data_IF_881183688300
#
_entry.id   IF_881183688300
#
_cell.length_a   1.000
_cell.length_b   1.000
_cell.length_c   1.000
_cell.angle_alpha   90.00
_cell.angle_beta   90.00
_cell.angle_gamma   90.00
#
_symmetry.space_group_name_H-M   'P 1'
#
loop_
_entity.id
_entity.type
_entity.pdbx_description
1 polymer ?
#
# COMPACT_ATOMS: atom_id res chain seq x y z
N UNK A 1 -22.14 32.76 22.13
CA UNK A 1 -22.68 31.73 22.25
C UNK A 1 -21.87 30.27 21.70
N UNK A 2 -21.38 29.80 22.59
CA UNK A 2 -20.36 28.83 22.29
C UNK A 2 -20.72 27.62 21.51
N UNK A 3 -20.98 27.45 20.35
CA UNK A 3 -21.53 26.18 19.80
C UNK A 3 -20.69 24.63 20.53
N UNK A 4 -21.44 24.01 21.12
CA UNK A 4 -20.90 22.76 21.85
C UNK A 4 -20.60 22.02 20.65
N UNK A 5 -18.76 22.01 20.57
CA UNK A 5 -18.58 20.81 19.64
C UNK A 5 -18.69 19.26 20.09
N UNK A 6 -20.06 19.04 19.98
CA UNK A 6 -19.83 17.51 19.66
C UNK A 6 -19.13 17.01 18.95
N UNK A 7 -18.36 16.09 19.51
CA UNK A 7 -17.39 15.09 19.17
C UNK A 7 -17.76 14.34 18.64
N UNK A 8 -18.35 14.44 17.40
CA UNK A 8 -19.18 13.98 16.39
C UNK A 8 -18.44 12.16 16.38
N UNK A 9 -19.22 11.18 16.49
CA UNK A 9 -18.95 9.95 16.70
C UNK A 9 -18.16 9.38 15.41
N UNK A 10 -16.63 9.34 15.21
CA UNK A 10 -16.08 8.99 13.82
C UNK A 10 -16.59 7.75 13.44
N UNK A 11 -16.49 8.04 11.87
CA UNK A 11 -17.13 6.98 11.19
C UNK A 11 -15.60 5.87 11.03
N UNK A 12 -15.80 4.57 11.25
CA UNK A 12 -14.57 3.94 10.89
C UNK A 12 -14.95 2.71 9.50
N UNK A 13 -15.82 2.26 9.17
CA UNK A 13 -16.37 2.05 8.73
C UNK A 13 -16.77 2.59 7.42
N UNK A 14 -17.28 2.05 6.24
CA UNK A 14 -17.47 2.70 5.00
C UNK A 14 -18.37 1.31 4.29
N UNK A 15 -19.74 1.99 3.81
CA UNK A 15 -20.66 1.27 2.91
C UNK A 15 -19.77 1.20 1.31
N UNK A 16 -19.06 -0.53 1.06
CA UNK A 16 -18.76 -0.66 -0.13
C UNK A 16 -19.72 -1.23 -0.90
N UNK A 17 -19.77 -0.42 -2.64
CA UNK A 17 -20.55 -0.87 -3.52
C UNK A 17 -19.65 -1.43 -4.59
N UNK A 18 -20.09 -2.73 -4.83
CA UNK A 18 -19.69 -2.95 -6.45
C UNK A 18 -20.62 -3.03 -7.34
N UNK A 19 -20.15 -2.07 -8.26
CA UNK A 19 -21.46 -2.18 -9.44
C UNK A 19 -20.81 -2.81 -10.87
N UNK A 20 -21.47 -3.44 -11.53
CA UNK A 20 -21.33 -4.02 -12.58
C UNK A 20 -22.01 -3.57 -13.54
N UNK A 21 -21.51 -4.11 -15.26
CA UNK A 21 -21.93 -3.58 -16.53
C UNK A 21 -21.86 -4.60 -17.06
N UNK A 22 -22.33 -5.34 -17.97
CA UNK A 22 -21.79 -6.35 -18.74
C UNK A 22 -22.86 -6.41 -20.28
N UNK A 23 -21.82 -5.20 -21.27
CA UNK A 23 -22.75 -5.15 -22.82
C UNK A 23 -23.33 -5.79 -23.34
N UNK A 24 -22.48 -7.06 -23.66
CA UNK A 24 -22.69 -8.42 -24.13
C UNK A 24 -24.35 -9.04 -23.49
N UNK A 25 -24.30 -9.01 -22.29
CA UNK A 25 -26.04 -9.16 -22.01
C UNK A 25 -26.77 -8.21 -22.21
N UNK A 26 -26.94 -7.10 -22.62
CA UNK A 26 -27.61 -6.12 -23.12
C UNK A 26 -27.73 -5.14 -22.23
N UNK A 27 -27.04 -5.00 -21.36
CA UNK A 27 -27.20 -4.06 -19.98
C UNK A 27 -26.64 -2.54 -20.61
N UNK A 28 -27.23 -1.93 -20.47
CA UNK A 28 -26.92 0.02 -20.70
C UNK A 28 -26.68 0.70 -19.77
N UNK A 29 -26.61 0.16 -18.18
CA UNK A 29 -25.82 1.09 -17.51
C UNK A 29 -25.33 -0.15 -16.34
N UNK A 30 -25.12 0.53 -15.27
CA UNK A 30 -24.96 -0.34 -14.03
C UNK A 30 -25.33 -0.48 -13.43
N UNK A 31 -25.44 -1.34 -12.42
CA UNK A 31 -26.20 -2.16 -11.71
C UNK A 31 -25.30 -2.68 -10.42
N UNK A 32 -25.98 -2.56 -9.64
CA UNK A 32 -25.29 -3.23 -7.95
C UNK A 32 -25.10 -4.82 -8.73
N UNK A 33 -23.47 -5.16 -8.25
CA UNK A 33 -23.46 -6.51 -8.10
C UNK A 33 -23.57 -7.08 -6.61
N UNK A 34 -22.87 -6.23 -5.78
CA UNK A 34 -22.56 -6.64 -4.13
C UNK A 34 -22.50 -5.27 -3.23
N UNK A 35 -22.65 -5.86 -2.01
CA UNK A 35 -22.49 -4.53 -1.09
C UNK A 35 -22.24 -5.12 0.28
N UNK A 36 -20.85 -4.53 0.50
CA UNK A 36 -20.91 -5.09 2.05
C UNK A 36 -20.25 -3.67 2.85
N UNK A 37 -19.32 -3.97 3.99
CA UNK A 37 -18.66 -2.92 4.64
C UNK A 37 -16.93 -2.83 3.71
N UNK A 38 -16.28 -1.84 4.00
CA UNK A 38 -14.89 -1.87 4.02
C UNK A 38 -14.51 -0.78 4.96
N UNK A 39 -12.93 -0.50 5.10
CA UNK A 39 -12.53 0.55 6.30
C UNK A 39 -11.05 0.73 5.32
N UNK A 40 -10.75 2.18 6.07
CA UNK A 40 -9.34 2.14 5.55
C UNK A 40 -8.62 1.74 6.66
N UNK A 41 -7.64 1.12 6.16
CA UNK A 41 -6.30 0.92 6.93
C UNK A 41 -5.23 1.99 6.60
N UNK A 42 -4.51 2.56 7.56
CA UNK A 42 -3.38 3.12 7.43
C UNK A 42 -1.94 2.74 7.14
N UNK A 43 -1.45 2.93 6.14
CA UNK A 43 -0.10 2.07 5.44
C UNK A 43 0.58 2.68 6.14
N UNK A 44 1.08 3.59 7.23
CA UNK A 44 1.89 4.45 8.23
C UNK A 44 1.29 4.63 9.47
N UNK A 45 2.28 4.21 10.56
CA UNK A 45 1.97 4.10 12.31
C UNK A 45 1.50 5.38 11.86
N UNK A 46 0.48 5.44 13.33
CA UNK A 46 -0.17 6.29 13.99
C UNK A 46 0.66 7.51 14.22
N UNK A 47 0.03 8.58 13.66
CA UNK A 47 0.56 9.98 14.04
C UNK A 47 0.88 9.99 15.53
N UNK A 48 2.31 10.42 15.58
CA UNK A 48 3.11 10.27 17.44
C UNK A 48 2.45 11.38 17.92
N UNK A 49 1.63 12.37 17.51
CA UNK A 49 0.99 13.24 17.63
C UNK A 49 -0.56 13.00 18.56
N UNK A 50 -0.90 11.91 18.96
CA UNK A 50 -1.81 11.65 19.51
C UNK A 50 -1.05 11.28 20.55
N UNK A 51 -1.73 12.03 22.55
CA UNK A 51 -1.06 11.89 23.34
C UNK A 51 -0.21 11.03 24.23
N UNK A 52 -0.27 9.89 23.66
CA UNK A 52 0.62 8.10 24.18
C UNK A 52 1.65 8.16 24.20
N UNK A 53 2.23 9.05 25.18
CA UNK A 53 3.51 9.31 25.96
C UNK A 53 4.28 7.75 25.88
N UNK A 54 3.55 6.81 26.07
CA UNK A 54 3.84 5.31 25.70
C UNK A 54 3.36 4.56 24.76
N UNK A 55 3.08 5.47 23.50
CA UNK A 55 2.96 4.87 22.00
C UNK A 55 4.99 4.70 21.87
N UNK A 56 4.72 3.30 20.92
CA UNK A 56 6.32 3.20 20.19
C UNK A 56 6.82 3.63 19.30
N UNK A 57 5.44 4.38 18.84
CA UNK A 57 5.63 5.09 17.51
C UNK A 57 5.94 7.11 18.38
N UNK A 58 6.24 7.41 19.58
CA UNK A 58 6.50 8.53 19.67
C UNK A 58 7.42 9.42 19.11
N UNK A 59 8.47 8.49 18.98
CA UNK A 59 9.64 9.22 17.93
C UNK A 59 9.22 9.87 16.64
N UNK A 60 7.98 9.97 16.11
CA UNK A 60 7.68 10.07 14.55
C UNK A 60 7.43 12.19 15.19
N UNK A 61 6.86 12.35 15.95
CA UNK A 61 6.97 13.31 16.90
C UNK A 61 7.50 14.19 16.91
N UNK A 62 9.02 14.05 16.96
CA UNK A 62 10.22 14.58 17.25
C UNK A 62 10.56 15.05 15.62
N UNK A 63 10.13 13.62 14.76
CA UNK A 63 10.71 13.74 13.06
C UNK A 63 9.88 15.00 12.72
N UNK A 64 8.49 14.97 13.14
CA UNK A 64 7.70 15.74 11.87
C UNK A 64 8.00 17.41 12.50
N UNK A 65 8.23 17.40 14.07
CA UNK A 65 8.77 18.86 14.29
C UNK A 65 10.21 19.47 13.47
N UNK A 66 10.93 18.37 13.58
CA UNK A 66 12.72 18.35 12.69
C UNK A 66 12.51 18.42 11.31
N UNK A 67 11.51 17.58 10.98
CA UNK A 67 11.31 18.26 8.98
C UNK A 67 10.69 19.23 8.86
N UNK A 68 9.73 20.09 9.59
CA UNK A 68 9.23 21.16 9.41
C UNK A 68 10.12 22.39 9.63
N UNK A 69 11.32 21.93 10.93
CA UNK A 69 11.97 22.86 11.44
C UNK A 69 13.45 22.93 9.97
N UNK A 70 13.47 21.47 9.31
CA UNK A 70 14.53 20.98 8.16
C UNK A 70 14.36 21.59 7.00
N UNK A 71 12.80 21.86 6.59
CA UNK A 71 12.14 22.43 5.40
C UNK A 71 12.27 23.90 5.31
N UNK A 72 12.89 24.31 6.74
CA UNK A 72 12.57 25.98 6.63
C UNK A 72 14.10 26.30 6.30
N UNK A 73 15.43 25.20 6.54
CA UNK A 73 16.20 25.24 5.89
C UNK A 73 16.97 25.28 4.83
N UNK A 74 17.09 25.79 3.62
CA UNK A 74 17.52 25.54 2.10
C UNK A 74 18.52 24.69 1.61
N UNK A 75 19.20 24.24 2.86
CA UNK A 75 20.11 23.24 2.09
C UNK A 75 19.69 21.84 2.70
N UNK A 76 18.68 21.04 2.70
CA UNK A 76 18.70 20.05 3.20
C UNK A 76 18.54 18.97 2.04
N UNK A 77 19.06 17.62 2.41
CA UNK A 77 19.72 16.69 1.66
C UNK A 77 18.03 15.93 2.32
N UNK A 78 17.44 15.06 1.36
CA UNK A 78 16.42 13.90 1.91
C UNK A 78 16.58 12.93 2.79
N UNK A 79 16.79 12.75 4.14
CA UNK A 79 16.98 11.70 4.47
C UNK A 79 15.51 11.10 4.57
N UNK A 80 15.04 9.52 4.71
CA UNK A 80 14.09 8.98 4.27
C UNK A 80 13.06 8.95 6.12
N UNK A 81 12.09 8.62 5.43
CA UNK A 81 11.02 9.18 6.90
C UNK A 81 11.86 8.62 7.97
N UNK A 82 12.34 9.47 8.50
CA UNK A 82 13.58 9.38 9.91
C UNK A 82 12.54 8.66 11.16
N UNK A 83 12.88 7.70 11.59
CA UNK A 83 12.41 7.37 13.31
C UNK A 83 13.75 6.97 14.30
N UNK A 84 13.98 6.27 15.19
CA UNK A 84 14.84 5.49 15.83
C UNK A 84 15.35 5.12 14.29
N UNK A 85 17.13 4.68 14.57
CA UNK A 85 17.34 3.46 13.58
C UNK A 85 16.60 2.60 13.46
N UNK A 86 15.66 1.92 12.29
CA UNK A 86 14.74 1.03 12.33
C UNK A 86 16.06 0.19 11.70
N UNK A 87 16.00 -1.35 11.86
CA UNK A 87 16.44 -1.93 11.20
C UNK A 87 15.47 -2.28 9.60
N UNK A 88 16.55 -2.22 8.64
CA UNK A 88 15.51 -2.50 7.19
C UNK A 88 14.36 -3.43 7.13
N UNK A 89 14.57 -4.83 7.73
CA UNK A 89 13.57 -5.45 8.61
C UNK A 89 12.81 -5.21 8.97
N UNK A 90 12.58 -3.89 10.13
CA UNK A 90 11.61 -3.30 10.53
C UNK A 90 10.99 -2.43 9.82
N UNK A 91 11.24 -1.88 8.73
CA UNK A 91 10.32 -0.51 8.00
C UNK A 91 9.14 -1.57 7.88
N UNK A 92 7.53 -0.55 6.93
CA UNK A 92 6.75 -1.13 5.99
C UNK A 92 7.41 -1.75 4.21
N UNK A 93 6.95 -1.96 3.27
CA UNK A 93 7.61 -2.55 2.11
C UNK A 93 7.60 -1.34 1.40
N UNK A 94 6.55 -0.36 1.56
CA UNK A 94 5.79 0.93 0.79
C UNK A 94 7.22 2.24 1.33
N UNK A 95 7.60 1.75 2.64
CA UNK A 95 8.88 3.12 3.13
C UNK A 95 9.92 2.90 2.23
N UNK A 96 9.86 2.03 1.90
CA UNK A 96 11.16 1.68 0.44
C UNK A 96 10.74 2.64 -1.14
N UNK A 97 9.35 2.67 -1.05
CA UNK A 97 9.03 3.75 -2.16
C UNK A 97 8.90 5.39 -1.99
N UNK A 98 9.21 6.24 -3.05
CA UNK A 98 9.20 7.39 -2.60
C UNK A 98 7.91 7.99 -2.67
N UNK A 99 7.60 8.77 -1.47
CA UNK A 99 6.33 9.19 -0.76
C UNK A 99 5.15 9.65 -1.04
N UNK A 100 5.25 10.10 -2.83
CA UNK A 100 4.53 10.48 -4.07
C UNK A 100 3.83 9.29 -4.49
N UNK A 101 4.66 8.03 -4.38
CA UNK A 101 4.01 6.83 -5.22
C UNK A 101 3.42 6.06 -4.08
N UNK A 102 3.86 6.48 -2.51
CA UNK A 102 3.09 5.58 -1.84
C UNK A 102 1.46 5.36 -1.12
N UNK A 103 0.53 5.00 -1.38
CA UNK A 103 -0.51 5.22 -0.86
C UNK A 103 -0.56 5.13 0.51
N UNK A 104 -1.56 6.20 1.27
CA UNK A 104 -1.75 6.83 2.52
C UNK A 104 -2.39 5.51 3.16
N UNK A 105 -3.62 5.15 2.93
CA UNK A 105 -4.40 3.68 3.11
C UNK A 105 -4.66 2.75 2.42
N UNK A 106 -4.92 1.75 2.59
CA UNK A 106 -5.57 0.80 1.81
C UNK A 106 -7.09 0.25 2.33
N UNK A 107 -7.36 0.40 1.48
CA UNK A 107 -9.17 -0.02 1.54
C UNK A 107 -8.99 -1.20 1.73
N UNK A 108 -9.68 -1.94 3.16
CA UNK A 108 -9.46 -3.53 3.22
C UNK A 108 -11.36 -3.69 3.06
N UNK A 109 -11.61 -4.59 2.16
CA UNK A 109 -12.79 -5.66 2.47
C UNK A 109 -12.54 -7.13 2.22
N UNK A 110 -13.78 -7.57 2.05
CA UNK A 110 -13.88 -9.32 1.80
C UNK A 110 -13.51 -9.42 0.42
N UNK A 111 -13.05 -11.01 -0.16
CA UNK A 111 -12.62 -10.82 -1.21
C UNK A 111 -13.81 -11.45 -2.20
N UNK A 112 -14.52 -11.95 -1.82
CA UNK A 112 -16.28 -12.59 -2.26
C UNK A 112 -17.10 -11.39 -2.29
N UNK A 113 -16.85 -9.68 -1.96
CA UNK A 113 -17.66 -8.89 -1.97
C UNK A 113 -17.36 -8.29 -3.49
N UNK A 114 -15.95 -7.60 -3.11
CA UNK A 114 -15.02 -7.24 -4.07
C UNK A 114 -14.77 -8.01 -5.37
N UNK A 115 -15.57 -9.32 -5.64
CA UNK A 115 -15.04 -10.17 -6.73
C UNK A 115 -15.81 -11.63 -6.87
N UNK A 116 -17.08 -11.43 -7.16
CA UNK A 116 -18.35 -12.34 -6.57
C UNK A 116 -17.92 -13.32 -7.15
N UNK A 117 -17.71 -13.11 -8.66
CA UNK A 117 -17.25 -14.79 -9.80
C UNK A 117 -16.05 -15.50 -9.34
N UNK A 118 -15.44 -15.15 -8.60
CA UNK A 118 -14.21 -15.63 -8.27
C UNK A 118 -14.54 -16.64 -6.86
N UNK A 119 -15.49 -16.39 -6.47
CA UNK A 119 -16.37 -16.85 -4.86
C UNK A 119 -17.42 -18.22 -5.51
N UNK A 120 -17.46 -19.03 -6.36
CA UNK A 120 -18.61 -19.71 -6.70
C UNK A 120 -19.53 -20.72 -5.74
N UNK A 121 -19.33 -20.84 -4.75
CA UNK A 121 -19.27 -21.73 -3.46
C UNK A 121 -20.51 -20.34 -2.73
N UNK A 122 -20.13 -19.24 -2.51
CA UNK A 122 -20.84 -17.97 -2.42
C UNK A 122 -22.00 -17.39 -2.93
N UNK A 123 -21.44 -17.43 -4.63
CA UNK A 123 -22.38 -17.44 -5.74
C UNK A 123 -22.73 -17.72 -6.85
N UNK A 124 -23.51 -19.08 -6.82
CA UNK A 124 -23.65 -20.04 -7.79
C UNK A 124 -24.20 -20.10 -9.08
N UNK A 125 -24.56 -18.63 -8.84
CA UNK A 125 -25.13 -18.10 -10.52
C UNK A 125 -24.69 -18.26 -11.90
N UNK A 126 -24.67 -19.07 -12.66
CA UNK A 126 -23.98 -19.03 -13.59
C UNK A 126 -23.32 -17.94 -14.73
N UNK A 127 -24.17 -17.07 -14.57
CA UNK A 127 -23.59 -16.03 -15.18
C UNK A 127 -23.17 -15.01 -15.15
N UNK A 128 -22.54 -15.27 -13.80
CA UNK A 128 -21.34 -14.54 -12.78
C UNK A 128 -19.85 -15.05 -13.53
N UNK A 129 -19.82 -16.14 -14.01
CA UNK A 129 -18.77 -16.84 -14.72
C UNK A 129 -18.71 -16.04 -16.02
N UNK A 130 -19.20 -15.29 -16.72
CA UNK A 130 -19.25 -14.17 -17.51
C UNK A 130 -18.37 -12.32 -17.18
N UNK A 131 -18.45 -12.73 -16.20
CA UNK A 131 -18.53 -11.16 -15.26
C UNK A 131 -16.57 -11.41 -14.86
N UNK A 132 -16.16 -10.34 -15.15
CA UNK A 132 -14.58 -10.21 -14.96
C UNK A 132 -14.61 -8.75 -14.23
N UNK A 133 -13.24 -8.44 -14.13
CA UNK A 133 -12.97 -7.45 -13.48
C UNK A 133 -13.24 -6.01 -14.51
N UNK A 134 -13.30 -6.10 -15.29
CA UNK A 134 -13.54 -5.10 -16.42
C UNK A 134 -14.56 -4.62 -16.62
N UNK A 135 -15.44 -5.59 -15.92
CA UNK A 135 -17.81 -5.28 -15.96
C UNK A 135 -17.14 -4.54 -14.68
N UNK A 136 -16.57 -4.28 -13.84
CA UNK A 136 -16.35 -3.80 -12.58
C UNK A 136 -16.34 -2.59 -11.75
N UNK A 137 -17.04 -1.86 -11.14
CA UNK A 137 -16.51 -0.66 -11.12
C UNK A 137 -16.44 -0.62 -9.03
N UNK A 138 -16.25 0.12 -8.37
CA UNK A 138 -15.98 0.13 -7.07
C UNK A 138 -16.11 1.38 -6.51
N UNK A 139 -16.97 1.94 -5.15
CA UNK A 139 -17.31 3.06 -4.97
C UNK A 139 -17.23 2.88 -3.52
N UNK A 140 -16.88 3.77 -2.43
CA UNK A 140 -16.91 4.23 -1.01
C UNK A 140 -18.11 4.95 -0.61
N UNK A 141 -18.72 4.44 0.16
CA UNK A 141 -19.99 5.80 0.70
C UNK A 141 -20.01 6.14 1.83
N UNK A 142 -19.98 7.36 2.21
CA UNK A 142 -19.64 7.59 4.10
C UNK A 142 -21.34 8.16 4.10
N UNK A 143 -21.44 7.45 5.12
CA UNK A 143 -23.08 7.68 5.75
C UNK A 143 -22.72 8.29 7.22
N UNK A 144 -24.27 9.16 7.23
CA UNK A 144 -23.78 10.15 8.86
C UNK A 144 -24.81 9.03 9.66
N UNK A 145 -23.80 8.82 11.16
CA UNK A 145 -23.95 7.79 11.83
C UNK A 145 -25.11 8.24 13.22
N UNK A 146 -25.08 9.58 13.14
CA UNK A 146 -25.85 10.15 14.32
C UNK A 146 -27.11 10.45 13.96
N UNK A 147 -27.69 10.74 12.39
CA UNK A 147 -28.86 11.13 12.36
C UNK A 147 -29.45 9.63 11.93
N UNK A 148 -29.86 8.68 12.59
CA UNK A 148 -30.43 7.47 12.19
C UNK A 148 -32.33 7.87 11.92
N UNK A 149 -32.92 8.10 12.80
CA UNK A 149 -34.49 7.93 12.73
C UNK A 149 -35.12 8.69 11.38
N UNK A 150 -34.27 9.17 10.32
CA UNK A 150 -34.89 10.20 9.46
C UNK A 150 -35.13 9.01 8.18
N UNK A 151 -36.69 8.58 7.74
CA UNK A 151 -35.90 7.72 6.24
C UNK A 151 -35.95 8.44 5.12
N UNK A 152 -36.06 9.90 5.21
CA UNK A 152 -35.34 10.61 3.89
C UNK A 152 -33.61 10.78 3.81
N UNK A 153 -33.06 10.06 4.73
CA UNK A 153 -31.67 10.62 5.19
C UNK A 153 -30.84 9.40 4.85
N UNK A 154 -31.52 8.27 3.97
CA UNK A 154 -30.34 6.92 3.66
C UNK A 154 -29.67 7.17 2.36
N UNK A 155 -29.33 8.39 2.50
CA UNK A 155 -28.36 8.99 1.45
C UNK A 155 -27.21 8.94 1.49
N UNK A 156 -26.29 8.63 0.97
CA UNK A 156 -24.28 8.96 1.66
C UNK A 156 -24.42 10.49 1.27
N UNK A 157 -23.63 10.76 2.38
CA UNK A 157 -23.30 12.11 2.27
C UNK A 157 -21.85 12.11 1.19
N UNK A 158 -21.33 11.31 0.90
CA UNK A 158 -20.28 11.53 0.07
C UNK A 158 -20.35 9.82 -0.67
N UNK A 159 -19.53 10.01 -1.60
CA UNK A 159 -19.36 8.74 -2.78
C UNK A 159 -18.09 8.91 -3.05
N UNK A 160 -17.12 8.07 -2.72
CA UNK A 160 -15.51 7.92 -3.49
C UNK A 160 -15.47 6.60 -4.21
N UNK A 161 -14.62 7.18 -5.35
CA UNK A 161 -14.20 6.07 -6.56
C UNK A 161 -13.08 5.61 -5.96
N UNK A 162 -12.82 4.06 -6.46
CA UNK A 162 -12.48 3.27 -6.01
C UNK A 162 -11.42 2.56 -7.28
N UNK A 163 -9.81 2.42 -7.21
CA UNK A 163 -9.43 1.54 -8.14
C UNK A 163 -9.96 0.47 -8.63
N UNK A 164 -10.24 -0.03 -9.84
CA UNK A 164 -10.58 -1.44 -10.70
C UNK A 164 -9.63 -2.63 -10.38
N UNK A 165 -8.64 -2.81 -9.62
CA UNK A 165 -7.53 -3.40 -9.50
C UNK A 165 -7.25 -4.04 -8.20
N UNK A 166 -8.38 -4.90 -8.17
CA UNK A 166 -7.75 -5.35 -6.06
C UNK A 166 -7.21 -6.17 -5.81
N UNK A 167 -5.97 -6.22 -5.23
CA UNK A 167 -5.21 -7.60 -5.01
C UNK A 167 -5.90 -8.28 -4.04
N UNK A 168 -6.36 -9.23 -4.35
CA UNK A 168 -6.52 -10.45 -4.03
C UNK A 168 -5.60 -11.54 -2.78
N UNK A 169 -6.01 -11.96 -1.57
CA UNK A 169 -5.03 -12.82 -1.33
C UNK A 169 -4.61 -14.27 -1.72
N UNK A 170 -3.28 -14.48 -1.95
CA UNK A 170 -2.53 -15.57 -2.67
C UNK A 170 -3.24 -16.63 -2.38
N UNK A 171 -3.33 -16.95 -0.89
CA UNK A 171 -3.78 -18.60 -0.99
C UNK A 171 -5.58 -18.11 -0.82
N UNK A 172 -6.22 -17.36 -1.47
CA UNK A 172 -7.07 -17.78 -1.48
C UNK A 172 -8.42 -17.74 -0.22
N UNK A 173 -8.02 -16.62 0.72
CA UNK A 173 -8.70 -16.08 1.68
C UNK A 173 -9.50 -15.14 1.51
N UNK A 174 -10.24 -15.01 2.54
CA UNK A 174 -11.47 -14.09 1.43
C UNK A 174 -11.36 -12.23 1.79
N UNK A 175 -10.14 -11.88 1.74
CA UNK A 175 -9.62 -10.86 1.94
C UNK A 175 -8.91 -9.81 0.80
N UNK A 176 -9.23 -8.81 0.52
CA UNK A 176 -8.93 -8.31 -0.69
C UNK A 176 -8.60 -6.44 -0.17
N UNK A 177 -7.15 -5.92 -0.88
CA UNK A 177 -6.90 -4.64 -0.74
C UNK A 177 -7.72 -3.54 -1.94
N UNK A 178 -7.39 -3.11 -1.87
CA UNK A 178 -7.63 -1.44 -2.92
C UNK A 178 -7.21 -0.47 -2.90
N UNK A 179 -7.48 0.42 -3.31
CA UNK A 179 -6.95 1.66 -3.26
C UNK A 179 -7.94 2.92 -4.03
N UNK A 180 -8.32 4.00 -3.29
CA UNK A 180 -8.61 5.12 -3.26
C UNK A 180 -8.25 5.46 -4.78
N UNK A 181 -9.22 6.35 -5.81
CA UNK A 181 -9.16 7.26 -6.78
C UNK A 181 -8.66 8.95 -6.08
N UNK A 182 -7.73 9.18 -6.82
CA UNK A 182 -7.33 10.36 -6.04
C UNK A 182 -7.10 10.63 -4.96
N UNK A 183 -6.29 9.99 -3.86
CA UNK A 183 -6.42 9.51 -2.81
C UNK A 183 -6.40 11.00 -1.67
N UNK A 184 -5.39 11.40 -1.86
CA UNK A 184 -5.00 12.46 -1.56
C UNK A 184 -6.51 13.72 -1.30
N UNK A 185 -7.36 13.73 -2.43
CA UNK A 185 -8.53 14.32 -2.42
C UNK A 185 -9.55 13.99 -1.49
N UNK A 186 -9.40 12.80 -1.76
CA UNK A 186 -10.83 11.64 -1.39
C UNK A 186 -10.45 11.61 0.04
N UNK A 187 -9.39 11.66 0.68
CA UNK A 187 -8.87 11.61 2.07
C UNK A 187 -9.32 13.02 3.05
N UNK A 188 -9.07 13.55 2.59
CA UNK A 188 -8.65 15.44 3.07
C UNK A 188 -10.44 15.31 2.99
N UNK A 189 -11.57 15.06 2.23
CA UNK A 189 -13.18 15.13 2.17
C UNK A 189 -13.27 14.36 3.25
N UNK A 190 -12.89 12.80 3.22
CA UNK A 190 -13.19 11.74 4.08
C UNK A 190 -13.27 12.11 5.46
N UNK A 191 -11.97 13.24 5.83
CA UNK A 191 -11.86 13.27 7.05
C UNK A 191 -12.75 14.94 7.33
N UNK A 192 -13.10 15.31 6.42
CA UNK A 192 -13.96 16.52 6.84
C UNK A 192 -15.04 15.80 7.43
N UNK A 193 -15.51 15.33 6.53
CA UNK A 193 -16.53 14.19 7.35
C UNK A 193 -16.85 13.46 7.85
N UNK A 194 -15.69 12.85 9.46
CA UNK A 194 -15.55 12.30 10.34
C UNK A 194 -14.92 11.05 10.41
N UNK A 195 -15.09 10.53 8.82
CA UNK A 195 -13.69 9.61 8.63
C UNK A 195 -12.34 9.32 9.17
N UNK A 196 -12.18 8.24 10.32
CA UNK A 196 -10.69 7.92 10.81
C UNK A 196 -10.23 6.61 9.92
N UNK A 197 -9.15 6.76 9.59
CA UNK A 197 -8.34 5.60 8.98
C UNK A 197 -7.97 5.01 10.37
N UNK A 198 -7.78 3.70 10.12
CA UNK A 198 -7.51 2.65 11.07
C UNK A 198 -6.50 2.40 11.48
N UNK A 199 -5.72 1.60 12.37
CA UNK A 199 -4.33 1.19 12.41
C UNK A 199 -4.44 -0.45 13.03
N UNK A 200 -3.57 -1.43 12.42
CA UNK A 200 -3.71 -2.82 13.07
C UNK A 200 -3.39 -2.94 14.65
N UNK A 201 -3.71 -3.88 15.00
CA UNK A 201 -3.46 -3.89 16.58
C UNK A 201 -1.54 -4.45 16.38
N UNK A 202 -0.87 -4.38 17.76
CA UNK A 202 0.44 -4.98 17.75
C UNK A 202 0.41 -6.50 17.28
N UNK A 203 1.88 -6.47 16.87
CA UNK A 203 2.31 -8.03 16.31
C UNK A 203 2.43 -8.62 17.98
N UNK A 204 3.12 -8.12 19.22
CA UNK A 204 2.71 -9.31 20.23
C UNK A 204 1.66 -9.15 21.11
N UNK A 205 0.07 -8.80 20.08
CA UNK A 205 -1.00 -8.52 21.06
C UNK A 205 -1.17 -10.22 21.08
N UNK A 206 -1.54 -10.63 22.08
CA UNK A 206 -2.04 -11.64 22.45
C UNK A 206 -3.65 -12.09 22.79
N UNK A 207 -4.50 -12.67 21.81
CA UNK A 207 -5.60 -12.80 22.54
C UNK A 207 -6.16 -14.48 23.16
N UNK A 208 -6.82 -13.88 23.89
CA UNK A 208 -7.39 -14.88 25.29
C UNK A 208 -9.04 -15.35 24.21
N UNK A 209 -9.37 -16.40 25.00
CA UNK A 209 -10.74 -17.13 25.24
C UNK A 209 -11.74 -15.63 25.98
N UNK A 210 -12.67 -15.30 26.01
CA UNK A 210 -13.16 -14.09 26.53
C UNK A 210 -12.82 -12.92 26.16
N UNK A 211 -11.75 -12.47 25.70
CA UNK A 211 -11.31 -10.92 25.03
C UNK A 211 -12.46 -10.60 24.44
N UNK A 212 -12.89 -8.76 25.00
CA UNK A 212 -14.16 -8.57 24.23
C UNK A 212 -13.43 -7.81 22.84
N UNK A 213 -14.26 -7.88 21.61
CA UNK A 213 -14.01 -7.84 20.62
C UNK A 213 -15.01 -6.51 19.89
N UNK A 214 -15.00 -5.59 18.94
CA UNK A 214 -16.02 -4.73 18.78
C UNK A 214 -16.68 -5.06 17.26
N UNK A 215 -17.28 -5.04 16.76
CA UNK A 215 -17.63 -5.24 15.20
C UNK A 215 -18.55 -4.13 14.68
N UNK A 216 -18.09 -3.57 13.60
CA UNK A 216 -18.47 -1.91 13.06
C UNK A 216 -18.30 -2.45 11.52
N UNK A 217 -19.65 -2.15 10.88
CA UNK A 217 -20.06 -1.91 9.79
C UNK A 217 -21.12 -1.47 9.02
N UNK A 218 -21.94 -2.10 8.44
CA UNK A 218 -23.53 -1.52 7.53
C UNK A 218 -24.23 -2.99 7.58
N UNK A 219 -25.10 -3.44 8.34
CA UNK A 219 -26.52 -4.12 8.07
C UNK A 219 -27.08 -3.81 6.32
N UNK A 220 -27.42 -4.33 5.69
CA UNK A 220 -27.74 -4.13 4.33
C UNK A 220 -28.93 -4.73 5.24
N UNK A 221 -30.53 -3.45 5.22
CA UNK A 221 -31.45 -4.26 5.31
C UNK A 221 -32.50 -3.94 3.99
N UNK A 222 -33.36 -5.17 4.15
CA UNK A 222 -34.43 -5.65 2.90
C UNK A 222 -35.71 -5.00 3.54
N UNK A 223 -36.14 -3.95 3.66
CA UNK A 223 -37.42 -3.99 3.81
C UNK A 223 -38.30 -4.52 2.38
N UNK A 224 -37.45 -4.88 1.25
CA UNK A 224 -37.92 -5.72 0.06
C UNK A 224 -38.13 -7.14 0.33
N UNK A 225 -36.82 -8.07 0.94
CA UNK A 225 -36.97 -9.34 0.61
C UNK A 225 -38.27 -10.22 1.03
N UNK A 226 -38.64 -9.97 2.44
CA UNK A 226 -40.03 -10.06 2.78
C UNK A 226 -41.22 -9.66 1.27
N UNK A 227 -41.12 -8.84 1.06
CA UNK A 227 -41.73 -8.61 -0.18
C UNK A 227 -41.92 -10.00 -1.52
N UNK A 228 -40.48 -9.99 -1.62
CA UNK A 228 -40.06 -10.87 -2.72
C UNK A 228 -40.40 -12.29 -2.55
N UNK A 229 -40.06 -12.70 -1.35
CA UNK A 229 -40.35 -14.14 -1.35
C UNK A 229 -41.90 -14.30 -1.65
N UNK A 230 -42.63 -13.59 -0.89
CA UNK A 230 -44.26 -13.22 -1.23
C UNK A 230 -44.58 -13.00 -2.43
N UNK A 231 -43.92 -12.50 -3.12
CA UNK A 231 -44.02 -12.09 -4.59
C UNK A 231 -44.00 -13.21 -5.59
N UNK A 232 -42.68 -14.39 -4.73
CA UNK A 232 -42.21 -15.48 -5.65
C UNK A 232 -43.38 -16.62 -5.76
N UNK A 233 -44.42 -16.49 -5.13
CA UNK A 233 -45.51 -16.95 -4.72
C UNK A 233 -46.81 -16.40 -6.29
N UNK A 234 -46.66 -14.63 -6.31
CA UNK A 234 -47.23 -14.53 -7.68
C UNK A 234 -46.94 -14.07 -8.93
N UNK A 235 -45.28 -14.83 -8.65
CA UNK A 235 -44.73 -14.22 -10.24
C UNK A 235 -44.98 -15.04 -11.20
N UNK A 236 -45.83 -16.36 -11.12
CA UNK A 236 -46.53 -16.74 -12.45
C UNK A 236 -47.18 -15.66 -13.16
N UNK A 237 -47.82 -14.03 -12.93
CA UNK A 237 -48.39 -13.43 -13.14
C UNK A 237 -47.92 -12.33 -13.89
N UNK A 238 -46.89 -11.89 -13.89
CA UNK A 238 -46.50 -10.39 -13.98
C UNK A 238 -45.78 -10.05 -14.75
N UNK A 239 -45.43 -10.46 -15.90
CA UNK A 239 -44.83 -10.38 -17.39
C UNK A 239 -44.82 -8.83 -18.11
N UNK A 240 -45.50 -8.38 -17.40
CA UNK A 240 -45.71 -7.08 -18.56
C UNK A 240 -45.08 -5.80 -17.37
N UNK A 241 -44.73 -5.31 -16.22
CA UNK A 241 -43.91 -4.22 -16.05
C UNK A 241 -41.91 -4.21 -16.16
N UNK A 242 -42.12 -3.54 -17.15
CA UNK A 242 -40.81 -2.78 -17.75
C UNK A 242 -40.96 -1.43 -16.82
N UNK A 243 -40.69 -1.37 -15.84
CA UNK A 243 -40.01 0.03 -15.04
C UNK A 243 -39.13 -0.49 -13.95
N UNK A 244 -37.91 -0.24 -14.61
CA UNK A 244 -37.09 -0.27 -13.11
C UNK A 244 -37.73 -0.62 -11.81
N UNK A 245 -37.35 -1.81 -11.31
CA UNK A 245 -36.67 -1.93 -10.03
C UNK A 245 -35.99 -1.87 -9.00
N UNK A 246 -35.26 0.02 -8.96
CA UNK A 246 -34.19 0.23 -8.58
C UNK A 246 -34.18 -0.83 -7.54
N UNK A 247 -32.61 -0.97 -7.16
CA UNK A 247 -31.93 -1.18 -5.85
C UNK A 247 -32.72 -1.02 -4.41
N UNK A 248 -33.50 -0.83 -3.48
CA UNK A 248 -34.57 -0.63 -2.62
C UNK A 248 -33.29 -0.98 -1.49
N UNK A 249 -32.21 -1.67 -1.31
CA UNK A 249 -31.61 -2.07 -0.51
C UNK A 249 -30.80 -0.78 0.31
N UNK A 250 -31.09 -0.35 1.93
CA UNK A 250 -30.11 0.53 1.75
C UNK A 250 -29.20 0.00 3.37
N UNK A 251 -27.71 1.01 3.34
CA UNK A 251 -26.82 0.79 4.08
C UNK A 251 -27.08 1.36 5.89
N UNK A 252 -27.47 0.78 6.54
CA UNK A 252 -27.66 0.60 8.33
C UNK A 252 -26.45 0.48 8.84
N UNK A 253 -25.86 1.86 9.63
CA UNK A 253 -24.59 1.56 10.51
C UNK A 253 -25.27 0.48 11.59
N UNK A 254 -23.98 -0.15 11.52
CA UNK A 254 -24.06 -1.14 12.70
C UNK A 254 -22.84 -1.43 13.84
N UNK A 255 -23.50 -1.90 14.99
CA UNK A 255 -22.52 -1.81 16.25
C UNK A 255 -22.14 -2.79 16.48
N UNK A 256 -21.62 -3.41 17.22
CA UNK A 256 -21.91 -4.58 18.21
C UNK A 256 -21.29 -5.27 18.78
N UNK A 257 -20.93 -5.28 19.66
CA UNK A 257 -19.58 -6.50 21.15
C UNK A 257 -20.14 -7.68 21.03
N UNK A 258 -18.78 -8.06 21.16
CA UNK A 258 -18.77 -9.78 21.51
C UNK A 258 -17.55 -10.28 22.13
N UNK A 259 -17.71 -11.35 22.77
CA UNK A 259 -16.18 -12.43 23.36
C UNK A 259 -15.89 -13.48 22.13
N UNK A 260 -14.41 -13.52 22.29
CA UNK A 260 -13.42 -14.06 21.83
C UNK A 260 -14.09 -15.85 22.37
N UNK A 261 -14.37 -16.83 21.23
CA UNK A 261 -15.02 -18.34 21.96
C UNK A 261 -13.80 -19.36 21.62
N UNK A 262 -13.05 -18.62 20.05
CA UNK A 262 -12.27 -19.66 19.88
C UNK A 262 -11.08 -18.63 19.03
N UNK A 263 -9.85 -19.05 19.38
CA UNK A 263 -8.59 -18.47 18.35
C UNK A 263 -8.23 -19.53 17.65
N UNK A 264 -7.52 -19.12 16.46
CA UNK A 264 -6.58 -20.43 15.71
C UNK A 264 -5.72 -19.72 14.78
N UNK A 265 -4.91 -20.00 14.26
CA UNK A 265 -4.02 -19.53 13.04
C UNK A 265 -4.71 -19.14 11.66
N UNK A 266 -6.17 -19.08 11.74
CA UNK A 266 -6.55 -19.14 10.59
C UNK A 266 -7.69 -18.26 10.74
N UNK A 267 -8.35 -17.81 12.33
CA UNK A 267 -10.15 -17.78 12.23
C UNK A 267 -9.81 -17.79 13.65
N UNK A 268 -10.13 -16.09 13.72
CA UNK A 268 -11.35 -16.35 14.79
C UNK A 268 -12.43 -16.23 15.41
N UNK A 269 -13.55 -17.03 15.89
CA UNK A 269 -14.76 -16.53 16.30
C UNK A 269 -15.19 -16.27 18.12
N UNK A 270 -15.91 -15.05 17.55
CA UNK A 270 -16.37 -14.60 18.30
C UNK A 270 -18.43 -14.43 18.95
N UNK A 271 -18.29 -14.72 19.89
CA UNK A 271 -19.95 -14.46 20.25
C UNK A 271 -20.30 -13.46 20.88
N UNK A 272 -21.47 -12.98 19.90
CA UNK A 272 -22.22 -11.86 20.36
C UNK A 272 -23.63 -12.34 20.45
N UNK A 273 -24.29 -10.64 20.59
CA UNK A 273 -25.67 -11.10 21.25
C UNK A 273 -26.81 -11.63 19.98
N UNK A 274 -26.33 -11.21 19.03
CA UNK A 274 -27.20 -11.76 18.31
C UNK A 274 -26.10 -12.16 16.84
N UNK A 275 -26.32 -13.17 15.68
CA UNK A 275 -25.26 -13.47 14.59
C UNK A 275 -25.48 -11.67 13.72
N UNK A 276 -24.35 -11.94 13.45
CA UNK A 276 -23.96 -10.63 12.34
C UNK A 276 -24.88 -10.86 11.55
N UNK A 277 -25.45 -9.48 10.95
CA UNK A 277 -26.31 -9.45 9.65
C UNK A 277 -25.56 -9.25 8.45
N UNK A 278 -26.45 -9.55 7.30
CA UNK A 278 -25.59 -9.51 5.91
C UNK A 278 -24.95 -7.88 5.73
N UNK A 279 -24.43 -7.83 5.27
CA UNK A 279 -23.11 -6.36 4.91
C UNK A 279 -22.11 -5.99 5.78
N UNK A 280 -22.19 -6.50 7.13
CA UNK A 280 -21.15 -6.50 7.85
C UNK A 280 -20.04 -7.28 7.26
N UNK A 281 -20.25 -8.32 6.27
CA UNK A 281 -18.38 -8.62 5.83
C UNK A 281 -17.69 -7.64 5.34
N UNK A 282 -16.27 -8.22 5.62
CA UNK A 282 -14.90 -6.75 5.02
C UNK A 282 -15.21 -5.70 6.17
N UNK A 283 -15.90 -5.86 6.96
CA UNK A 283 -15.93 -4.40 8.21
C UNK A 283 -14.58 -4.89 9.37
N UNK A 284 -13.94 -3.74 9.95
CA UNK A 284 -13.19 -3.90 10.69
C UNK A 284 -13.64 -4.86 12.10
N UNK A 285 -12.84 -5.96 12.64
CA UNK A 285 -13.23 -6.37 13.91
C UNK A 285 -12.39 -5.27 15.16
N UNK A 286 -12.47 -4.66 15.96
CA UNK A 286 -11.39 -3.71 17.23
C UNK A 286 -11.32 -4.66 18.23
N UNK A 287 -10.35 -4.20 18.63
CA UNK A 287 -9.65 -4.46 20.46
C UNK A 287 -10.30 -3.33 21.19
N UNK A 288 -10.23 -3.68 22.58
CA UNK A 288 -10.31 -2.76 23.54
C UNK A 288 -9.62 -1.12 23.18
N UNK A 289 -8.48 -1.28 22.38
CA UNK A 289 -7.60 0.05 22.01
C UNK A 289 -8.40 0.63 20.78
N UNK A 290 -9.34 0.23 20.25
CA UNK A 290 -10.03 0.39 19.09
C UNK A 290 -8.60 0.04 17.59
N UNK A 291 -8.10 -0.45 17.48
CA UNK A 291 -7.11 -0.96 16.76
C UNK A 291 -7.96 -2.54 16.25
N UNK A 292 -7.46 -2.40 14.91
CA UNK A 292 -7.95 -3.03 13.74
C UNK A 292 -7.12 -4.82 14.41
N UNK A 293 -8.06 -5.80 15.33
CA UNK A 293 -8.02 -7.60 15.49
C UNK A 293 -8.29 -8.03 14.31
N UNK A 294 -8.85 -7.73 13.47
CA UNK A 294 -9.25 -8.57 12.16
C UNK A 294 -10.04 -8.38 11.36
N UNK A 295 -10.35 -9.11 10.54
CA UNK A 295 -11.85 -8.49 9.66
C UNK A 295 -12.80 -9.43 9.11
N UNK A 296 -13.87 -8.80 9.44
CA UNK A 296 -15.30 -9.57 9.31
C UNK A 296 -15.46 -10.71 8.25
N UNK A 297 -15.28 -11.81 8.26
CA UNK A 297 -15.36 -12.74 6.66
C UNK A 297 -16.87 -13.48 6.84
N UNK A 298 -17.69 -13.82 8.14
CA UNK A 298 -18.80 -14.04 7.68
C UNK A 298 -19.21 -14.56 9.09
N UNK A 299 -20.49 -15.37 9.51
CA UNK A 299 -21.15 -15.93 10.80
C UNK A 299 -20.90 -17.74 10.29
N UNK A 300 -20.58 -18.07 11.38
CA UNK A 300 -20.81 -19.81 11.42
C UNK A 300 -22.58 -19.84 11.15
N UNK A 301 -23.14 -20.93 10.51
CA UNK A 301 -24.47 -21.14 10.51
C UNK A 301 -25.03 -21.16 11.88
N UNK A 302 -26.49 -20.91 12.01
CA UNK A 302 -26.98 -20.71 13.08
C UNK A 302 -27.58 -22.22 13.40
N UNK A 303 -28.15 -23.11 12.64
CA UNK A 303 -27.97 -24.28 12.27
C UNK A 303 -26.84 -25.63 12.85
N UNK A 304 -25.73 -24.90 12.88
CA UNK A 304 -24.63 -25.49 13.26
C UNK A 304 -24.58 -26.44 14.00
N UNK A 305 -23.94 -28.00 14.38
CA UNK A 305 -24.44 -29.12 15.25
C UNK A 305 -23.82 -28.38 16.63
N UNK A 306 -22.45 -28.01 16.65
CA UNK A 306 -22.46 -27.33 17.39
C UNK A 306 -22.74 -25.93 17.85
N UNK A 307 -23.28 -26.27 19.04
CA UNK A 307 -24.27 -25.13 19.65
C UNK A 307 -23.85 -24.25 20.09
N UNK A 308 -22.76 -23.99 20.79
CA UNK A 308 -21.71 -23.19 20.94
C UNK A 308 -21.22 -21.99 19.91
N UNK A 309 -20.67 -22.67 19.00
CA UNK A 309 -19.78 -21.87 17.79
C UNK A 309 -21.42 -21.44 16.69
N UNK A 310 -22.26 -22.10 17.36
CA UNK A 310 -23.60 -21.37 16.11
C UNK A 310 -23.82 -19.92 16.30
N UNK A 311 -24.14 -19.70 14.91
CA UNK A 311 -24.28 -18.05 15.16
C UNK A 311 -22.99 -16.98 15.20
N UNK A 312 -21.77 -17.57 15.92
CA UNK A 312 -20.39 -16.99 16.06
C UNK A 312 -20.61 -15.94 14.73
N UNK A 313 -19.58 -14.92 15.25
CA UNK A 313 -19.03 -14.46 14.37
C UNK A 313 -17.43 -14.98 13.64
N UNK A 314 -17.30 -15.12 12.46
CA UNK A 314 -16.07 -14.91 12.02
C UNK A 314 -15.19 -14.48 11.39
N UNK A 315 -14.14 -14.39 11.90
CA UNK A 315 -13.09 -13.06 11.22
C UNK A 315 -11.62 -13.48 10.98
N UNK A 316 -11.06 -13.01 10.50
CA UNK A 316 -9.58 -13.20 9.74
C UNK A 316 -8.81 -12.77 11.06
N UNK A 317 -8.08 -12.91 11.35
CA UNK A 317 -7.06 -12.34 13.09
C UNK A 317 -6.10 -11.37 12.14
N UNK A 318 -6.30 -10.39 12.71
CA UNK A 318 -4.57 -9.23 12.69
C UNK A 318 -3.61 -9.97 12.02
N UNK A 319 -3.14 -10.41 12.09
CA UNK A 319 -1.42 -11.30 11.91
C UNK A 319 -1.43 -12.25 10.58
N UNK A 320 -2.78 -12.55 10.23
CA UNK A 320 -2.75 -12.76 8.85
C UNK A 320 -3.44 -11.52 7.99
N UNK A 321 -4.04 -10.44 8.36
CA UNK A 321 -4.46 -9.20 7.60
C UNK A 321 -2.79 -8.50 7.51
N UNK A 322 -1.66 -8.71 8.44
CA UNK A 322 -0.69 -8.20 8.11
C UNK A 322 -0.01 -8.94 7.44
N UNK A 323 0.49 -10.53 7.27
CA UNK A 323 0.94 -10.73 6.37
C UNK A 323 0.23 -10.61 4.81
N UNK A 324 -0.66 -10.51 4.42
CA UNK A 324 -1.40 -9.82 3.31
C UNK A 324 -1.24 -8.45 3.17
N UNK A 325 -1.08 -7.43 4.00
CA UNK A 325 -0.76 -6.30 3.17
C UNK A 325 0.84 -6.18 3.13
N UNK A 326 1.59 -6.94 3.93
CA UNK A 326 2.84 -7.42 3.44
C UNK A 326 3.63 -7.94 1.87
N UNK A 327 2.33 -8.91 1.56
CA UNK A 327 2.56 -9.38 0.22
C UNK A 327 1.88 -8.34 -0.54
N UNK A 328 0.72 -7.64 -0.29
CA UNK A 328 0.13 -6.90 -1.27
C UNK A 328 1.52 -5.67 -1.70
N UNK A 329 2.00 -4.95 -0.63
CA UNK A 329 2.93 -3.76 -0.53
C UNK A 329 4.33 -4.22 -1.18
N UNK A 330 4.91 -5.51 -0.64
CA UNK A 330 5.92 -5.75 -1.45
C UNK A 330 5.61 -5.72 -2.94
N UNK A 331 4.10 -6.44 -3.56
CA UNK A 331 4.14 -6.80 -4.98
C UNK A 331 3.67 -5.33 -5.69
N UNK A 332 3.19 -4.71 -4.93
CA UNK A 332 2.89 -2.85 -5.54
C UNK A 332 4.83 -2.55 -5.46
N UNK A 333 5.36 -2.27 -4.88
CA UNK A 333 6.81 -1.85 -4.67
C UNK A 333 7.36 -2.95 -6.08
N UNK A 334 7.48 -4.00 -6.31
CA UNK A 334 8.15 -4.66 -7.54
C UNK A 334 7.68 -3.85 -8.80
N UNK A 335 6.34 -3.35 -8.98
CA UNK A 335 5.98 -2.81 -10.08
C UNK A 335 6.28 -1.15 -9.78
N UNK A 336 6.51 -0.56 -9.10
CA UNK A 336 6.90 0.72 -8.80
C UNK A 336 8.43 1.00 -8.90
N UNK A 337 9.21 0.24 -8.20
CA UNK A 337 9.94 0.55 -8.69
C UNK A 337 11.33 -0.17 -9.20
N UNK A 338 12.67 -0.01 -10.49
CA UNK A 338 13.53 -0.50 -10.66
C UNK A 338 13.68 -2.15 -10.37
N UNK A 339 13.91 -2.55 -10.51
CA UNK A 339 14.24 -4.43 -10.50
C UNK A 339 15.77 -4.15 -9.89
N UNK A 340 16.23 -3.54 -10.07
CA UNK A 340 17.97 -3.77 -9.22
C UNK A 340 17.69 -2.95 -7.88
N UNK A 341 16.61 -1.82 -7.57
CA UNK A 341 16.39 -1.84 -6.41
C UNK A 341 15.58 -2.43 -5.80
N UNK A 342 14.94 -2.72 -5.88
CA UNK A 342 13.94 -3.75 -5.34
C UNK A 342 14.33 -5.02 -4.95
N UNK A 343 15.31 -5.62 -5.48
CA UNK A 343 16.45 -6.90 -5.32
C UNK A 343 17.13 -6.50 -3.88
N UNK A 344 17.78 -4.94 -4.10
CA UNK A 344 18.36 -4.42 -3.21
C UNK A 344 17.74 -4.51 -1.66
N UNK A 345 15.88 -4.06 -1.46
CA UNK A 345 15.23 -3.92 -0.94
C UNK A 345 14.97 -5.69 -0.37
N UNK A 346 14.82 -6.36 -0.81
CA UNK A 346 14.72 -7.48 -0.32
C UNK A 346 15.73 -8.16 0.04
N UNK A 347 17.40 -8.12 -0.17
CA UNK A 347 18.30 -8.02 0.42
C UNK A 347 18.22 -7.75 2.01
N UNK A 348 18.19 -6.42 2.09
CA UNK A 348 18.20 -5.79 3.49
C UNK A 348 17.12 -6.41 4.26
N UNK A 349 15.68 -6.71 3.44
CA UNK A 349 14.70 -7.10 4.38
C UNK A 349 14.73 -8.53 4.68
N UNK A 350 15.69 -9.18 3.94
CA UNK A 350 16.07 -10.76 4.60
C UNK A 350 17.52 -10.68 5.14
N UNK A 351 18.18 -9.73 5.44
CA UNK A 351 18.98 -9.87 6.41
C UNK A 351 20.14 -10.32 5.61
N UNK A 352 20.27 -10.76 4.30
CA UNK A 352 21.67 -10.88 3.38
C UNK A 352 22.91 -9.97 3.45
N UNK A 353 22.41 -8.56 3.42
CA UNK A 353 23.63 -7.35 2.80
C UNK A 353 23.96 -7.49 4.49
N UNK A 354 23.46 -7.64 5.45
CA UNK A 354 24.63 -7.70 6.96
C UNK A 354 25.07 -8.68 7.10
N UNK A 355 25.48 -10.01 5.97
CA UNK A 355 26.20 -10.67 6.21
C UNK A 355 27.52 -10.76 5.72
N UNK A 356 27.60 -9.78 4.64
CA UNK A 356 28.57 -9.20 4.34
C UNK A 356 29.80 -8.26 4.34
N UNK A 357 29.21 -7.80 4.87
CA UNK A 357 29.70 -6.77 5.60
C UNK A 357 30.59 -7.41 7.19
N UNK A 358 30.33 -8.36 7.78
CA UNK A 358 30.94 -9.26 8.23
C UNK A 358 31.86 -9.94 8.29
N UNK A 359 31.65 -10.59 6.70
CA UNK A 359 33.08 -11.61 5.96
C UNK A 359 34.21 -10.52 5.75
N UNK A 360 33.89 -9.08 5.57
CA UNK A 360 35.22 -8.32 5.24
C UNK A 360 36.56 -8.00 6.65
N UNK A 361 35.69 -8.64 7.51
CA UNK A 361 36.29 -8.29 8.65
C UNK A 361 37.08 -9.33 10.34
N UNK A 362 37.41 -10.64 9.07
CA UNK A 362 37.77 -11.89 9.85
C UNK A 362 39.43 -11.90 8.92
N UNK A 363 40.11 -10.58 8.59
CA UNK A 363 41.26 -10.65 8.45
C UNK A 363 42.61 -10.05 9.62
N UNK A 364 42.38 -11.08 11.11
CA UNK A 364 43.26 -11.05 12.58
C UNK A 364 42.71 -12.26 12.70
N UNK A 365 43.91 -13.25 12.16
CA UNK A 365 44.04 -14.19 12.84
C UNK A 365 44.69 -15.65 12.26
N UNK A 366 46.15 -15.50 12.16
CA UNK A 366 47.54 -16.46 12.36
C UNK A 366 46.67 -17.75 11.56
N UNK A 367 46.52 -17.95 10.10
CA UNK A 367 46.40 -19.26 10.12
C UNK A 367 47.44 -19.09 8.94
N UNK A 368 48.52 -20.23 8.76
CA UNK A 368 49.35 -20.01 7.42
C UNK A 368 48.82 -21.02 6.21
N UNK A 369 47.79 -20.10 5.58
CA UNK A 369 47.31 -20.50 4.12
C UNK A 369 48.38 -20.14 3.22
N UNK A 370 48.09 -21.02 2.14
CA UNK A 370 48.82 -21.54 1.19
C UNK A 370 49.01 -20.47 0.39
N UNK A 371 50.24 -19.64 -0.43
CA UNK A 371 50.89 -19.01 -1.72
C UNK A 371 49.89 -19.08 -2.79
N UNK A 372 48.99 -19.67 -2.85
CA UNK A 372 48.24 -19.66 -4.47
C UNK A 372 46.79 -18.87 -4.54
N UNK A 373 46.71 -18.32 -3.55
CA UNK A 373 44.97 -17.12 -3.70
C UNK A 373 45.43 -15.71 -3.36
N UNK A 374 46.51 -15.12 -3.66
CA UNK A 374 46.61 -13.61 -3.71
C UNK A 374 46.47 -13.14 -5.00
N UNK A 375 45.48 -13.21 -5.99
CA UNK A 375 45.54 -12.07 -7.07
C UNK A 375 44.26 -11.24 -6.83
N UNK A 376 45.00 -10.07 -5.80
CA UNK A 376 43.47 -9.32 -6.20
C UNK A 376 42.87 -8.49 -6.83
N UNK A 377 41.73 -8.15 -7.01
CA UNK A 377 40.69 -7.89 -8.48
C UNK A 377 41.39 -6.63 -8.85
N UNK A 378 42.23 -6.99 -10.03
CA UNK A 378 43.25 -5.46 -10.12
C UNK A 378 41.60 -4.76 -11.27
N UNK A 379 42.27 -3.42 -10.96
CA UNK A 379 40.69 -2.30 -11.17
C UNK A 379 40.71 -2.77 -12.61
N UNK A 380 41.22 -3.44 -13.22
CA UNK A 380 41.27 -3.83 -14.98
C UNK A 380 39.94 -5.26 -14.59
N UNK A 381 39.59 -5.56 -13.57
CA UNK A 381 38.90 -6.60 -13.98
C UNK A 381 37.85 -6.27 -13.86
N UNK A 382 37.69 -5.30 -12.85
CA UNK A 382 36.48 -4.26 -12.00
C UNK A 382 35.77 -3.77 -13.09
N UNK A 383 36.81 -3.06 -13.99
CA UNK A 383 36.65 -2.39 -15.50
C UNK A 383 35.73 -3.04 -16.33
N UNK A 384 36.49 -4.36 -16.38
CA UNK A 384 35.55 -5.20 -17.41
C UNK A 384 34.31 -5.84 -17.38
N UNK A 385 34.62 -5.90 -15.64
CA UNK A 385 33.05 -6.61 -15.22
C UNK A 385 31.87 -5.12 -15.49
N UNK A 386 32.23 -3.58 -15.02
CA UNK A 386 31.42 -3.06 -15.10
C UNK A 386 30.85 -2.72 -16.49
N UNK A 387 31.81 -3.16 -17.75
CA UNK A 387 31.75 -2.21 -18.82
C UNK A 387 30.70 -3.30 -19.51
N UNK A 388 31.08 -5.02 -18.84
CA UNK A 388 29.35 -6.09 -19.37
C UNK A 388 28.22 -5.78 -19.19
N UNK A 389 28.42 -5.06 -17.46
CA UNK A 389 26.85 -5.37 -17.12
C UNK A 389 26.42 -3.58 -17.97
N UNK A 390 27.20 -3.16 -18.55
CA UNK A 390 26.59 -1.28 -19.50
C UNK A 390 26.28 -2.11 -20.82
N UNK A 391 26.87 -3.28 -21.24
CA UNK A 391 26.73 -3.59 -22.55
C UNK A 391 25.28 -4.39 -22.51
N UNK A 392 24.77 -5.11 -21.57
CA UNK A 392 23.80 -5.77 -21.17
C UNK A 392 22.62 -4.86 -21.34
N UNK A 393 22.96 -3.84 -20.71
CA UNK A 393 21.80 -2.54 -20.06
C UNK A 393 21.00 -1.76 -21.42
N UNK A 394 22.38 -1.62 -21.84
CA UNK A 394 22.49 -0.50 -22.50
C UNK A 394 22.48 -0.61 -24.27
N UNK A 395 21.91 0.52 -25.09
CA UNK A 395 21.96 0.41 -26.49
C UNK A 395 23.51 0.38 -27.07
N UNK A 396 23.86 0.19 -28.08
CA UNK A 396 25.36 0.42 -28.65
C UNK A 396 25.98 1.94 -28.97
N UNK A 397 25.61 2.66 -28.68
CA UNK A 397 25.26 3.90 -29.16
C UNK A 397 25.47 4.79 -27.57
N UNK A 398 24.42 4.27 -26.66
CA UNK A 398 24.39 4.27 -25.53
C UNK A 398 25.54 3.87 -24.54
N UNK A 399 26.44 2.45 -25.18
CA UNK A 399 27.35 1.69 -24.35
C UNK A 399 29.10 2.65 -24.43
N UNK A 400 29.17 3.29 -26.28
CA UNK A 400 29.70 4.02 -26.63
C UNK A 400 30.42 4.86 -25.73
N UNK A 401 28.86 5.92 -25.61
CA UNK A 401 28.67 7.36 -25.11
C UNK A 401 29.06 7.58 -23.40
N UNK A 402 28.49 6.03 -22.77
CA UNK A 402 28.99 6.04 -21.54
C UNK A 402 30.28 5.74 -21.01
N UNK A 403 31.03 4.42 -21.79
CA UNK A 403 32.43 4.06 -21.77
C UNK A 403 33.24 5.52 -21.83
N UNK A 404 32.88 6.00 -23.35
CA UNK A 404 33.82 7.19 -23.55
C UNK A 404 33.70 8.05 -22.06
N UNK A 405 32.84 8.62 -21.81
CA UNK A 405 32.88 9.43 -20.71
C UNK A 405 33.20 9.40 -19.71
N UNK A 406 33.41 7.24 -19.18
CA UNK A 406 33.98 6.85 -17.80
C UNK A 406 35.77 7.01 -18.37
N UNK A 407 36.29 6.47 -19.70
CA UNK A 407 37.54 6.70 -20.10
C UNK A 407 38.17 7.79 -19.85
N UNK A 408 37.23 9.12 -20.28
CA UNK A 408 37.74 10.52 -19.76
C UNK A 408 38.03 10.95 -18.63
N UNK A 409 36.90 10.33 -17.67
CA UNK A 409 37.40 10.68 -16.34
C UNK A 409 38.06 9.81 -15.67
N UNK A 410 38.48 8.15 -16.00
CA UNK A 410 40.17 8.41 -15.71
C UNK A 410 41.33 8.76 -16.05
N UNK A 411 41.15 8.72 -17.42
CA UNK A 411 42.31 10.07 -17.91
C UNK A 411 42.64 11.24 -16.89
N UNK A 412 41.21 11.97 -16.54
CA UNK A 412 41.31 13.09 -15.92
C UNK A 412 41.99 12.87 -14.31
N UNK A 413 41.57 11.71 -13.68
CA UNK A 413 41.73 11.61 -12.56
C UNK A 413 43.20 10.97 -12.24
N UNK A 414 43.94 10.84 -13.40
CA UNK A 414 45.05 10.08 -13.58
C UNK A 414 45.85 11.45 -13.66
N UNK A 415 45.56 11.94 -14.66
CA UNK A 415 46.40 13.51 -14.43
C UNK A 415 46.34 14.51 -13.34
N UNK A 416 45.54 14.55 -12.55
CA UNK A 416 45.00 14.83 -11.46
C UNK A 416 46.04 14.54 -10.21
N UNK A 417 46.25 12.69 -10.15
CA UNK A 417 46.92 12.09 -9.27
C UNK A 417 48.39 12.92 -9.52
N UNK A 418 48.90 12.64 -10.48
CA UNK A 418 50.27 12.65 -11.09
C UNK A 418 50.80 14.14 -10.81
N UNK A 419 49.93 15.02 -10.96
CA UNK A 419 50.06 16.44 -10.93
C UNK A 419 50.25 16.78 -9.53
N UNK A 420 49.21 16.67 -9.11
CA UNK A 420 48.59 17.40 -7.38
C UNK A 420 49.27 16.71 -6.18
N UNK A 421 49.03 15.58 -6.56
CA UNK A 421 48.98 14.32 -5.41
C UNK A 421 47.31 14.40 -5.18
N UNK A 422 47.24 13.18 -3.58
CA UNK A 422 46.37 13.43 -3.03
C UNK A 422 45.47 11.94 -2.80
N UNK A 423 44.54 12.35 -2.05
CA UNK A 423 44.11 10.78 -2.02
C UNK A 423 42.78 10.22 -3.57
N UNK A 424 42.68 9.32 -3.40
CA UNK A 424 42.31 8.90 -4.84
C UNK A 424 40.97 9.00 -5.13
N UNK A 425 40.39 9.18 -3.50
CA UNK A 425 38.46 9.04 -3.53
C UNK A 425 38.48 10.26 -3.72
N UNK A 426 39.18 11.60 -3.35
CA UNK A 426 38.71 12.82 -3.59
C UNK A 426 38.64 12.99 -4.57
N UNK A 427 39.68 13.14 -5.39
CA UNK A 427 40.58 13.51 -6.91
C UNK A 427 39.30 12.64 -7.51
N UNK A 428 38.79 11.64 -7.55
CA UNK A 428 37.81 11.01 -8.21
C UNK A 428 36.59 11.64 -7.99
N UNK A 429 36.06 12.16 -6.62
CA UNK A 429 35.06 12.80 -6.74
C UNK A 429 34.44 14.34 -6.87
N UNK A 430 35.96 15.09 -7.30
CA UNK A 430 35.94 16.38 -7.97
C UNK A 430 35.53 15.78 -8.99
N UNK A 431 36.63 15.02 -9.96
CA UNK A 431 36.34 15.07 -11.37
C UNK A 431 35.05 14.52 -11.66
N UNK A 432 34.19 13.47 -11.38
CA UNK A 432 32.86 13.52 -11.52
C UNK A 432 31.67 14.67 -11.06
N UNK A 433 32.31 15.65 -9.71
CA UNK A 433 31.32 16.45 -9.43
C UNK A 433 31.87 17.82 -10.94
N UNK A 434 32.94 17.87 -11.54
CA UNK A 434 33.58 18.60 -12.39
C UNK A 434 32.44 18.02 -14.08
N UNK A 435 32.34 16.48 -14.07
CA UNK A 435 31.60 16.07 -15.40
C UNK A 435 29.94 16.52 -15.39
N UNK A 436 29.60 16.11 -14.27
CA UNK A 436 28.36 16.32 -13.80
C UNK A 436 27.79 18.16 -13.89
N UNK A 437 28.77 19.16 -13.48
CA UNK A 437 28.70 20.41 -13.85
C UNK A 437 28.50 20.75 -15.37
N UNK A 438 29.27 20.24 -16.18
CA UNK A 438 29.68 20.00 -17.48
C UNK A 438 28.72 19.90 -18.13
N UNK A 439 28.03 18.52 -17.40
CA UNK A 439 26.47 18.02 -18.25
C UNK A 439 25.47 18.33 -17.93
N UNK A 440 25.29 19.11 -16.78
CA UNK A 440 24.07 20.10 -16.55
C UNK A 440 24.45 21.45 -17.73
N UNK A 441 25.65 21.49 -17.79
CA UNK A 441 25.54 22.82 -18.82
C UNK A 441 25.73 22.71 -20.02
N UNK A 442 25.90 21.99 -20.70
CA UNK A 442 25.47 21.09 -21.84
C UNK A 442 23.52 21.32 -22.02
N UNK A 443 23.02 20.61 -21.25
CA UNK A 443 21.77 20.44 -21.30
C UNK A 443 20.69 21.58 -21.04
N UNK A 444 21.06 22.72 -20.84
CA UNK A 444 20.84 24.34 -20.66
C UNK A 444 21.27 24.88 -21.08
N UNK A 445 22.17 24.72 -22.43
CA UNK A 445 22.99 25.19 -23.82
C UNK A 445 21.76 24.74 -24.95
N UNK A 446 21.93 23.38 -24.67
CA UNK A 446 20.48 22.30 -25.65
C UNK A 446 19.28 23.12 -25.26
N UNK A 447 18.63 23.38 -24.12
CA UNK A 447 17.27 23.85 -23.60
C UNK A 447 17.21 25.29 -24.48
N UNK A 448 18.28 26.07 -24.53
CA UNK A 448 18.64 27.32 -25.62
C UNK A 448 18.77 27.50 -26.47
N UNK A 449 18.38 26.05 -27.47
CA UNK A 449 18.31 26.17 -28.10
C UNK A 449 19.85 26.36 -29.41
N UNK A 450 20.91 26.09 -28.64
CA UNK A 450 22.20 26.23 -29.19
C UNK A 450 22.52 24.94 -30.34
N UNK A 451 23.00 25.19 -31.37
CA UNK A 451 23.22 23.71 -31.89
C UNK A 451 24.22 23.20 -31.56
N UNK A 452 24.30 21.81 -31.80
CA UNK A 452 25.19 21.00 -31.35
C UNK A 452 26.92 20.85 -31.73
N UNK A 453 27.03 21.67 -32.79
CA UNK A 453 27.89 22.20 -33.61
C UNK A 453 28.98 23.47 -32.51
N UNK A 454 27.85 23.75 -32.26
CA UNK A 454 28.26 25.37 -31.09
C UNK A 454 29.09 24.78 -29.69
N UNK A 455 28.49 23.82 -29.60
CA UNK A 455 29.16 23.30 -27.90
C UNK A 455 29.81 22.17 -28.06
N UNK A 456 30.33 21.66 -29.54
CA UNK A 456 31.78 20.87 -29.76
C UNK A 456 32.56 21.72 -30.06
N UNK A 457 32.56 22.78 -30.38
CA UNK A 457 33.75 23.95 -31.29
C UNK A 457 34.24 24.52 -29.85
N UNK A 458 33.27 25.02 -28.80
CA UNK A 458 33.32 25.15 -27.59
C UNK A 458 34.75 24.44 -27.03
N UNK A 459 34.28 23.08 -26.46
CA UNK A 459 35.30 22.03 -25.94
C UNK A 459 36.08 22.23 -26.52
N UNK A 460 36.55 22.06 -27.92
CA UNK A 460 37.94 22.06 -28.61
C UNK A 460 38.83 23.56 -28.00
N UNK A 461 38.25 24.13 -27.78
CA UNK A 461 38.83 25.89 -27.53
C UNK A 461 39.74 25.88 -26.28
N UNK A 462 38.53 25.39 -25.09
CA UNK A 462 38.91 24.76 -23.65
C UNK A 462 40.14 24.45 -23.65
N UNK A 463 40.50 22.96 -24.18
CA UNK A 463 41.79 22.24 -23.84
C UNK A 463 42.86 22.77 -24.70
N UNK A 464 43.28 24.01 -25.37
CA UNK A 464 44.56 24.30 -25.87
C UNK A 464 45.28 25.32 -24.84
N UNK A 465 44.35 25.85 -23.89
CA UNK A 465 44.78 27.11 -23.42
C UNK A 465 45.86 26.75 -22.03
N UNK A 466 45.68 25.13 -22.01
CA UNK A 466 46.61 25.23 -20.62
C UNK A 466 48.27 24.18 -21.16
N UNK A 467 49.01 24.32 -22.00
CA UNK A 467 50.14 24.24 -22.19
C UNK A 467 50.77 25.91 -22.70
N UNK A 468 51.03 26.60 -21.54
CA UNK A 468 52.17 27.62 -21.72
C UNK A 468 53.29 27.22 -20.06
#
# INVERSE_FOLDING_TARGET
>A
MRQSIYLASKARSLALNVHFKHPDLGMKDYEILSRATAFLLSVDPPNPNEDHKTSPYSHLKEVKRRREDLLRNENYIPEPAGGPPRHAKDLGWLEFCPGTFRPLVHVVAASHVLSPWMWKNYYPQPWLEHVTQDHVRYSLDVYDFENRDDKKKNEPLATFGVNPYPIHHPEKMDLALVHLKSEEAALKQMESLGVESLHLTDIEAVFDKNDEVSFEGFEITEDHYEAMEKMNDEFEKVKEKSQSDDDTRVFVPYNIRGNLIFASQDRFLAKTATPLPEGVCGGPVLDKDNRVCGIVEGIVPVDHPEKEMAGAASFIPYFRLRHFVDYAEQHMLEKIVPKQLYDKVVDLKSGKALNEKNQSHNISGDTKLTKNQEEGMTMDRAYEEMVEVIRQTHSPEQVEAIIGTVEREREEVLELLDKEGGDVDEVIAMVRAKTREKQRQILLDLEKGKDIEDIEEAEFSESGKGSK
#
